data_IF_595359591740
#
_entry.id   IF_595359591740
#
_cell.length_a   1.000
_cell.length_b   1.000
_cell.length_c   1.000
_cell.angle_alpha   90.00
_cell.angle_beta   90.00
_cell.angle_gamma   90.00
#
_symmetry.space_group_name_H-M   'P 1'
#
loop_
_entity.id
_entity.type
_entity.pdbx_description
1 polymer ?
#
# COMPACT_ATOMS: atom_id res chain seq x y z
N UNK A 1 -18.34 33.70 15.73
CA UNK A 1 -18.29 32.83 14.51
C UNK A 1 -17.12 34.01 13.97
N UNK A 2 -15.65 33.29 13.95
CA UNK A 2 -14.56 34.10 13.80
C UNK A 2 -13.96 33.31 12.15
N UNK A 3 -13.06 34.16 11.45
CA UNK A 3 -12.59 33.83 10.25
C UNK A 3 -11.19 32.50 10.48
N UNK A 4 -10.90 32.83 11.85
CA UNK A 4 -9.52 31.92 12.29
C UNK A 4 -9.79 30.47 12.33
N UNK A 5 -11.26 30.16 12.50
CA UNK A 5 -11.47 28.41 12.81
C UNK A 5 -11.08 27.51 10.98
N UNK A 6 -10.69 28.33 10.15
CA UNK A 6 -10.67 27.70 8.65
C UNK A 6 -9.71 27.19 8.21
N UNK A 7 -8.56 27.24 9.12
CA UNK A 7 -7.33 26.74 8.38
C UNK A 7 -6.52 25.61 9.22
N UNK A 8 -7.32 25.38 10.28
CA UNK A 8 -6.85 24.01 11.36
C UNK A 8 -7.45 22.48 10.95
N UNK A 9 -8.30 22.44 9.66
CA UNK A 9 -8.32 21.48 9.58
C UNK A 9 -7.76 20.41 8.12
N UNK A 10 -6.75 20.87 7.60
CA UNK A 10 -6.14 20.61 6.26
C UNK A 10 -4.52 19.68 6.48
N UNK A 11 -4.48 19.73 8.20
CA UNK A 11 -3.38 18.88 8.27
C UNK A 11 -3.60 17.73 9.06
N UNK A 12 -4.84 17.01 9.60
CA UNK A 12 -5.04 15.84 9.87
C UNK A 12 -4.90 14.67 8.05
N UNK A 13 -3.96 15.05 7.68
CA UNK A 13 -3.07 13.84 7.38
C UNK A 13 -2.66 12.87 7.88
N UNK A 14 -3.70 12.32 8.09
CA UNK A 14 -3.74 11.19 9.19
C UNK A 14 -2.41 10.27 8.99
N UNK A 15 -1.61 9.90 9.43
CA UNK A 15 0.14 9.31 9.39
C UNK A 15 -0.44 8.03 8.81
N UNK A 16 -1.42 7.60 9.51
CA UNK A 16 -2.38 6.00 9.09
C UNK A 16 -3.03 5.89 7.89
N UNK A 17 -3.42 7.04 7.15
CA UNK A 17 -3.90 6.96 5.54
C UNK A 17 -2.36 7.27 4.77
N UNK A 18 -1.65 7.93 5.16
CA UNK A 18 -0.02 7.78 4.16
C UNK A 18 0.21 6.57 4.13
N UNK A 19 0.45 6.01 5.35
CA UNK A 19 0.86 4.62 5.38
C UNK A 19 -0.23 3.44 4.93
N UNK A 20 -1.35 3.57 5.21
CA UNK A 20 -2.28 2.82 4.58
C UNK A 20 -2.16 2.56 2.75
N UNK A 21 -2.29 4.16 2.63
CA UNK A 21 -2.11 4.12 1.08
C UNK A 21 -0.59 3.87 0.71
N UNK A 22 0.67 3.78 0.88
CA UNK A 22 1.83 3.39 0.79
C UNK A 22 1.92 1.82 0.67
N UNK A 23 1.10 1.26 1.47
CA UNK A 23 1.37 -0.15 1.68
C UNK A 23 0.57 -0.75 0.63
N UNK A 24 -0.55 -0.38 0.37
CA UNK A 24 -1.60 -0.21 -0.89
C UNK A 24 -0.95 -0.30 -2.49
N UNK A 25 0.00 0.94 -2.62
CA UNK A 25 0.66 1.20 -3.64
C UNK A 25 1.72 -0.21 -3.80
N UNK A 26 2.48 -0.53 -2.82
CA UNK A 26 3.37 -1.50 -2.66
C UNK A 26 2.38 -2.94 -2.78
N UNK A 27 1.95 -3.15 -2.29
CA UNK A 27 0.89 -4.89 -2.65
C UNK A 27 0.46 -4.76 -3.76
N UNK A 28 0.16 -3.46 -4.66
CA UNK A 28 -0.26 -3.36 -6.15
C UNK A 28 0.93 -3.66 -7.09
N UNK A 29 2.29 -3.13 -6.42
CA UNK A 29 3.42 -3.51 -7.19
C UNK A 29 3.84 -4.78 -7.36
N UNK A 30 4.26 -5.19 -5.92
CA UNK A 30 4.38 -6.83 -5.55
C UNK A 30 3.92 -7.89 -6.52
N UNK A 31 2.15 -7.17 -6.62
CA UNK A 31 1.10 -8.11 -7.32
C UNK A 31 1.31 -8.19 -8.90
N UNK A 32 2.24 -6.88 -9.54
CA UNK A 32 2.45 -6.31 -10.99
C UNK A 32 3.44 -7.09 -11.13
N UNK A 33 4.68 -7.08 -10.43
CA UNK A 33 6.12 -8.04 -10.59
C UNK A 33 5.68 -9.42 -10.71
N UNK A 34 5.11 -10.06 -9.61
CA UNK A 34 4.59 -11.58 -9.49
C UNK A 34 4.10 -11.60 -10.61
N UNK A 35 3.55 -11.16 -11.54
CA UNK A 35 2.47 -11.32 -12.69
C UNK A 35 3.71 -11.92 -13.97
N UNK A 36 5.09 -10.42 -13.59
CA UNK A 36 5.31 -9.95 -14.99
C UNK A 36 6.74 -11.61 -14.91
N UNK A 37 7.06 -11.93 -13.26
CA UNK A 37 7.65 -12.88 -13.35
C UNK A 37 6.80 -14.38 -13.61
N UNK A 38 5.87 -15.05 -13.32
CA UNK A 38 5.16 -15.81 -13.49
C UNK A 38 5.28 -15.77 -15.15
N UNK A 39 4.79 -15.22 -15.59
CA UNK A 39 4.91 -14.82 -17.52
C UNK A 39 6.41 -15.26 -17.72
N UNK A 40 7.27 -14.80 -17.13
CA UNK A 40 8.83 -15.44 -17.42
C UNK A 40 8.97 -16.90 -17.12
N UNK A 41 8.11 -17.26 -16.41
CA UNK A 41 8.19 -18.75 -15.68
C UNK A 41 9.49 -18.98 -14.39
N UNK A 42 9.41 -17.92 -14.09
CA UNK A 42 10.13 -17.57 -12.39
C UNK A 42 8.99 -17.65 -11.70
N UNK A 43 8.48 -18.81 -11.33
CA UNK A 43 7.16 -19.40 -10.44
C UNK A 43 8.11 -18.84 -8.86
N UNK A 44 8.79 -19.57 -8.86
CA UNK A 44 9.32 -19.49 -6.72
C UNK A 44 9.51 -17.66 -6.87
N UNK A 45 10.01 -16.74 -8.00
CA UNK A 45 10.33 -15.74 -7.30
C UNK A 45 8.29 -14.94 -7.23
N UNK A 46 8.02 -15.66 -7.91
CA UNK A 46 6.19 -14.63 -8.19
C UNK A 46 5.58 -15.47 -6.85
N UNK A 47 5.80 -16.37 -6.62
CA UNK A 47 5.25 -16.95 -5.10
C UNK A 47 5.82 -16.14 -3.73
N UNK A 48 6.90 -16.09 -4.01
CA UNK A 48 7.60 -15.28 -2.68
C UNK A 48 7.01 -13.65 -2.75
N UNK A 49 6.84 -13.15 -4.43
CA UNK A 49 6.08 -11.93 -4.06
C UNK A 49 4.19 -11.36 -3.88
N UNK A 50 4.16 -12.55 -4.32
CA UNK A 50 2.40 -12.19 -4.10
C UNK A 50 2.42 -12.64 -2.48
N UNK A 51 3.58 -13.90 -1.93
CA UNK A 51 2.91 -13.93 -0.41
C UNK A 51 3.68 -12.59 0.27
N UNK A 52 4.08 -12.06 -0.36
CA UNK A 52 4.89 -10.19 0.68
C UNK A 52 3.74 -9.73 0.32
N UNK A 53 2.72 -9.76 -0.86
CA UNK A 53 1.78 -8.66 -1.21
C UNK A 53 0.73 -8.66 -0.26
N UNK A 54 0.11 -10.17 -0.38
CA UNK A 54 -0.95 -10.75 1.15
C UNK A 54 -0.48 -10.23 2.79
N UNK A 55 0.89 -10.66 2.59
CA UNK A 55 1.10 -10.29 4.02
C UNK A 55 1.12 -8.70 4.23
N UNK A 56 1.76 -8.09 3.24
CA UNK A 56 1.68 -6.42 3.66
C UNK A 56 0.33 -6.10 3.12
N UNK A 57 -0.99 -6.28 2.67
CA UNK A 57 -2.62 -6.18 2.84
C UNK A 57 -2.70 -6.41 4.23
N UNK A 58 -2.96 -7.58 5.18
CA UNK A 58 -3.08 -8.04 5.98
C UNK A 58 -2.26 -6.85 7.02
N UNK A 59 -1.09 -6.71 7.05
CA UNK A 59 -0.47 -5.67 7.74
C UNK A 59 -1.02 -4.17 8.23
N UNK A 60 -1.50 -3.81 6.67
CA UNK A 60 -1.98 -2.19 6.50
C UNK A 60 -3.85 -2.25 7.05
N UNK A 61 -4.17 -3.62 8.07
CA UNK A 61 -5.82 -3.53 8.26
C UNK A 61 -5.45 -3.64 9.70
N UNK A 62 -4.63 -3.95 10.15
CA UNK A 62 -3.91 -3.98 11.92
C UNK A 62 -3.73 -2.27 12.54
#
# INVERSE_FOLDING_TARGET
>A
MGPDDMLLNAQKSDPLKSRQHLDLERAHFLVTQAFEEDEKGNDDEAVELYTQAVELCINTVH
#
